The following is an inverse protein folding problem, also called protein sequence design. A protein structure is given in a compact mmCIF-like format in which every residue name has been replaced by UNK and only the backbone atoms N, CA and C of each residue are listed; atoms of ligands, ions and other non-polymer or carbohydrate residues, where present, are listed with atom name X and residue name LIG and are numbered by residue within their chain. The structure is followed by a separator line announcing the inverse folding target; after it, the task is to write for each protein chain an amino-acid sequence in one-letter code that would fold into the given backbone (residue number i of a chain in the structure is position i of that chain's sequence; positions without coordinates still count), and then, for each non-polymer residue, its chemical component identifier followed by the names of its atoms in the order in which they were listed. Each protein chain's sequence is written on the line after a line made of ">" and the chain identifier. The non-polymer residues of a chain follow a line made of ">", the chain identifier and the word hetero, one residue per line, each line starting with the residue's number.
data_IF_794843334784
#
_entry.id   IF_794843334784
#
_cell.length_a   1.000
_cell.length_b   1.000
_cell.length_c   1.000
_cell.angle_alpha   90.00
_cell.angle_beta   90.00
_cell.angle_gamma   90.00
#
_symmetry.space_group_name_H-M   'P 1'
#
loop_
_entity.id
_entity.type
_entity.pdbx_description
1 polymer ?
#
# COMPACT_ATOMS: atom_id res chain seq x y z
N UNK A 1 4.65 12.93 8.02
CA UNK A 1 4.37 12.63 9.45
C UNK A 1 4.30 12.15 9.67
N UNK A 2 3.19 11.00 9.17
CA UNK A 2 2.20 9.94 9.79
C UNK A 2 3.08 8.86 9.70
N UNK A 3 3.97 8.57 9.13
CA UNK A 3 4.58 7.04 8.79
C UNK A 3 5.68 7.43 10.03
N UNK A 4 6.37 8.65 10.35
CA UNK A 4 7.23 8.83 11.62
C UNK A 4 6.29 8.99 12.56
N UNK A 5 4.79 9.18 12.68
CA UNK A 5 4.31 8.89 14.28
C UNK A 5 4.11 6.90 14.67
N UNK A 6 3.42 6.49 13.47
CA UNK A 6 3.38 5.16 13.43
C UNK A 6 4.88 4.35 13.74
N UNK A 7 5.75 5.21 13.28
CA UNK A 7 7.31 4.16 13.43
C UNK A 7 7.12 4.48 14.91
N UNK A 8 6.66 5.07 15.62
CA UNK A 8 7.28 5.72 17.06
C UNK A 8 5.95 4.48 18.12
N UNK A 9 5.15 3.75 17.56
CA UNK A 9 3.69 3.23 18.84
C UNK A 9 4.44 2.15 19.66
N UNK A 10 4.41 2.88 20.55
CA UNK A 10 4.38 1.56 21.86
C UNK A 10 4.72 -0.21 21.15
N UNK A 11 3.38 -0.24 20.79
CA UNK A 11 3.29 -1.70 19.37
C UNK A 11 4.51 -2.45 19.69
N UNK A 12 5.79 -1.70 19.10
CA UNK A 12 6.69 -1.47 18.65
C UNK A 12 7.82 -1.43 18.97
N UNK A 13 7.48 -0.97 20.78
CA UNK A 13 9.07 -1.13 21.68
C UNK A 13 9.96 -2.00 21.80
N UNK A 14 9.44 -3.27 21.22
CA UNK A 14 10.07 -4.63 21.40
C UNK A 14 11.08 -4.75 20.24
N UNK A 15 10.81 -4.24 19.37
CA UNK A 15 11.93 -4.22 18.09
C UNK A 15 12.95 -2.73 17.79
N UNK A 16 14.10 -3.31 18.46
CA UNK A 16 15.27 -2.70 18.41
C UNK A 16 16.13 -3.19 17.58
N UNK A 17 16.75 -1.67 17.28
CA UNK A 17 17.89 -1.98 15.73
C UNK A 17 19.07 -2.72 16.47
N UNK A 18 19.21 -4.11 16.28
CA UNK A 18 20.37 -5.10 17.18
C UNK A 18 21.79 -4.26 16.53
N UNK A 19 22.82 -4.36 17.01
CA UNK A 19 24.46 -4.86 16.46
C UNK A 19 24.70 -5.59 14.93
N UNK A 20 24.98 -5.21 14.36
CA UNK A 20 25.60 -5.19 12.98
C UNK A 20 24.05 -4.81 11.62
N UNK A 21 23.22 -5.23 12.35
CA UNK A 21 21.87 -4.23 11.30
C UNK A 21 21.97 -3.12 10.71
N UNK A 22 22.46 -2.52 11.65
CA UNK A 22 23.35 -0.65 10.77
C UNK A 22 23.04 -1.07 9.29
N UNK A 23 24.37 -1.50 8.67
CA UNK A 23 24.92 -1.52 7.42
C UNK A 23 23.77 -2.01 6.46
N UNK A 24 22.90 -3.00 7.07
CA UNK A 24 21.75 -3.49 6.43
C UNK A 24 20.64 -2.12 6.08
N UNK A 25 20.65 -1.74 6.81
CA UNK A 25 19.25 -0.43 6.85
C UNK A 25 20.16 0.74 5.95
N UNK A 26 21.39 1.11 6.51
CA UNK A 26 21.94 2.07 5.59
C UNK A 26 21.51 1.40 3.84
N UNK A 27 21.74 0.65 3.49
CA UNK A 27 21.40 -0.38 2.89
C UNK A 27 20.25 -0.27 1.32
N UNK A 28 19.57 -0.61 2.44
CA UNK A 28 18.16 -0.19 2.45
C UNK A 28 17.61 1.08 2.34
N UNK A 29 18.09 1.89 2.76
CA UNK A 29 18.00 3.46 3.05
C UNK A 29 18.07 4.23 1.82
N UNK A 30 19.28 3.40 0.92
CA UNK A 30 19.57 4.08 -0.42
C UNK A 30 18.71 3.62 -1.69
N UNK A 31 18.17 2.42 -1.70
CA UNK A 31 16.93 2.28 -2.12
C UNK A 31 16.18 3.65 -3.19
N UNK A 32 15.76 3.43 -4.40
CA UNK A 32 14.94 4.46 -4.90
C UNK A 32 13.46 4.05 -4.64
N UNK A 33 13.25 3.16 -4.42
CA UNK A 33 11.63 2.55 -3.76
C UNK A 33 11.55 3.14 -1.94
N UNK A 34 12.24 3.43 -1.37
CA UNK A 34 12.55 4.23 -0.36
C UNK A 34 12.15 5.66 -0.57
N UNK A 35 10.62 6.40 -0.15
CA UNK A 35 10.12 7.72 -0.05
C UNK A 35 10.35 8.56 0.39
N UNK A 36 10.78 8.12 1.42
CA UNK A 36 11.12 9.17 3.17
C UNK A 36 12.18 8.57 3.51
N UNK A 37 13.46 8.55 2.83
CA UNK A 37 15.09 8.37 3.94
C UNK A 37 14.70 9.23 4.61
N UNK A 38 15.56 7.92 6.07
CA UNK A 38 16.57 8.79 7.25
C UNK A 38 17.62 9.66 6.81
N UNK A 39 17.29 10.53 6.85
CA UNK A 39 18.68 11.50 6.48
C UNK A 39 19.85 11.72 7.71
N UNK A 40 19.34 11.42 8.61
CA UNK A 40 20.32 11.08 10.14
C UNK A 40 20.87 9.75 10.13
N UNK A 41 21.52 9.73 11.29
CA UNK A 41 22.37 8.38 11.62
C UNK A 41 20.87 7.41 11.76
N UNK A 42 20.98 5.95 10.83
CA UNK A 42 19.83 4.87 11.67
C UNK A 42 20.70 4.54 13.08
N UNK A 43 20.64 4.91 14.43
CA UNK A 43 20.27 4.80 15.35
C UNK A 43 19.11 4.18 15.96
N UNK A 44 17.77 4.56 16.03
CA UNK A 44 16.17 4.59 16.62
C UNK A 44 15.61 3.28 16.44
N UNK A 45 14.97 2.64 17.21
CA UNK A 45 14.07 1.92 16.34
C UNK A 45 12.73 2.23 15.45
N UNK A 46 12.52 3.47 16.07
CA UNK A 46 11.68 4.20 14.89
C UNK A 46 12.11 4.55 13.01
N UNK A 47 13.22 4.31 13.19
CA UNK A 47 14.44 4.31 11.69
C UNK A 47 14.00 2.90 11.03
N UNK A 48 14.30 1.94 11.85
CA UNK A 48 14.05 0.56 11.63
C UNK A 48 12.59 0.20 11.25
N UNK A 49 11.86 0.59 11.87
CA UNK A 49 10.58 0.25 11.58
C UNK A 49 9.91 1.36 10.71
N UNK A 50 10.58 2.75 10.53
CA UNK A 50 10.08 3.14 9.42
C UNK A 50 10.43 2.34 8.06
N UNK A 51 12.14 1.87 8.20
CA UNK A 51 12.39 1.25 6.48
C UNK A 51 12.19 0.01 6.21
N UNK A 52 11.18 -0.74 7.53
CA UNK A 52 10.48 -2.11 7.36
C UNK A 52 9.08 -1.89 6.61
N UNK A 53 8.80 -0.62 7.02
CA UNK A 53 7.63 -0.41 6.28
C UNK A 53 7.57 0.01 4.80
N UNK A 54 8.85 1.19 4.48
CA UNK A 54 8.59 1.47 3.17
C UNK A 54 9.46 0.52 2.22
N UNK A 55 10.34 -0.50 2.79
CA UNK A 55 10.75 -1.62 2.08
C UNK A 55 9.34 -3.20 1.90
N UNK A 56 8.72 -3.09 2.57
CA UNK A 56 7.74 -3.77 2.37
C UNK A 56 7.32 -3.16 1.38
N UNK A 57 6.41 -1.58 1.31
CA UNK A 57 5.69 -1.35 0.39
C UNK A 57 6.40 -0.60 -0.73
N UNK A 58 7.45 -0.20 -1.11
CA UNK A 58 8.36 -0.47 -2.11
C UNK A 58 8.83 -1.32 -2.71
N UNK A 59 8.50 -2.39 -2.12
CA UNK A 59 9.14 -4.04 -2.39
C UNK A 59 10.28 -3.83 -3.23
N UNK A 60 11.25 -3.29 -1.63
CA UNK A 60 12.77 -3.07 -1.55
C UNK A 60 13.36 -4.33 -1.67
N UNK A 61 14.14 -4.70 -2.78
CA UNK A 61 14.96 -6.00 -2.73
C UNK A 61 16.00 -5.94 -1.65
N UNK A 62 16.16 -6.96 -0.90
CA UNK A 62 17.32 -7.35 0.45
C UNK A 62 18.59 -7.48 -0.79
N UNK A 63 19.30 -6.24 0.19
CA UNK A 63 20.84 -7.12 -0.58
C UNK A 63 20.82 -8.24 -0.09
N UNK A 64 21.92 -9.08 -0.89
CA UNK A 64 22.29 -10.31 -1.11
C UNK A 64 23.99 -10.80 -0.77
N UNK A 65 24.54 -9.61 -0.40
CA UNK A 65 26.16 -9.94 0.54
C UNK A 65 25.97 -10.83 1.46
N UNK A 66 27.10 -11.53 1.61
CA UNK A 66 27.21 -12.21 3.06
C UNK A 66 27.18 -11.51 4.49
N UNK A 67 27.11 -10.54 4.30
CA UNK A 67 27.26 -9.55 5.79
C UNK A 67 25.51 -9.38 6.06
N UNK A 68 24.58 -9.90 5.08
CA UNK A 68 22.99 -9.29 5.24
C UNK A 68 22.72 -10.12 5.24
N UNK A 69 23.36 -11.44 4.88
CA UNK A 69 22.37 -12.88 4.90
C UNK A 69 21.81 -13.19 6.12
N UNK A 70 22.64 -12.89 6.96
CA UNK A 70 22.32 -13.65 8.85
C UNK A 70 21.05 -12.30 9.18
N UNK A 71 21.03 -11.49 8.22
CA UNK A 71 20.03 -10.21 9.05
C UNK A 71 18.56 -10.90 8.21
N UNK A 72 18.35 -11.29 6.86
CA UNK A 72 17.05 -11.72 6.57
C UNK A 72 16.50 -12.46 7.30
N UNK A 73 16.02 -13.25 7.77
CA UNK A 73 15.31 -14.21 8.72
C UNK A 73 14.82 -12.90 10.16
N UNK A 74 15.33 -12.05 10.30
CA UNK A 74 14.86 -10.90 11.95
C UNK A 74 14.72 -9.82 10.93
N UNK A 75 14.62 -9.60 9.57
CA UNK A 75 14.16 -8.22 9.07
C UNK A 75 12.99 -8.73 8.64
N UNK A 76 12.62 -10.61 8.53
CA UNK A 76 11.22 -10.96 7.99
C UNK A 76 10.60 -11.13 8.95
N UNK A 77 11.05 -11.25 9.73
CA UNK A 77 9.68 -11.53 11.31
C UNK A 77 9.43 -10.06 12.00
N UNK A 78 10.60 -9.56 12.17
CA UNK A 78 10.31 -7.88 12.17
C UNK A 78 9.31 -7.53 11.53
N UNK A 79 9.60 -7.42 10.09
CA UNK A 79 8.65 -7.16 9.42
C UNK A 79 6.98 -7.30 9.61
N UNK A 80 6.86 -9.12 9.59
CA UNK A 80 5.92 -9.58 10.19
C UNK A 80 4.88 -9.16 11.32
N UNK A 81 5.78 -8.59 12.52
CA UNK A 81 5.06 -8.35 13.19
C UNK A 81 4.73 -7.10 13.10
N UNK A 82 5.46 -6.13 12.33
CA UNK A 82 5.22 -4.52 12.45
C UNK A 82 3.57 -4.81 11.47
N UNK A 83 3.26 -5.42 10.03
CA UNK A 83 2.34 -5.66 9.79
C UNK A 83 0.88 -6.31 10.24
N UNK A 84 1.13 -6.60 11.49
CA UNK A 84 0.13 -7.40 12.22
C UNK A 84 -0.30 -6.18 13.36
N UNK A 85 0.24 -5.41 13.15
CA UNK A 85 0.08 -4.24 14.29
C UNK A 85 -1.06 -2.32 13.62
N UNK A 86 0.06 -2.58 12.04
CA UNK A 86 -0.36 -1.61 11.69
C UNK A 86 -1.62 -1.22 11.18
N UNK A 87 -2.40 -1.76 10.75
CA UNK A 87 -3.53 -1.72 10.80
C UNK A 87 -4.39 -1.34 11.61
N UNK A 88 -4.90 -2.14 12.63
CA UNK A 88 -5.17 -0.90 13.99
C UNK A 88 -4.66 0.56 14.15
N UNK A 89 -3.13 0.72 14.44
CA UNK A 89 -2.38 1.82 14.26
C UNK A 89 -3.21 2.97 13.22
N UNK A 90 -2.97 2.83 12.44
CA UNK A 90 -3.63 3.21 11.24
C UNK A 90 -5.05 3.94 11.40
N UNK A 91 -5.86 3.10 11.58
CA UNK A 91 -7.03 3.03 11.97
C UNK A 91 -7.50 4.26 13.33
N UNK A 92 -6.73 3.69 14.86
CA UNK A 92 -6.80 4.53 15.56
C UNK A 92 -6.27 6.33 15.03
N UNK A 93 -5.49 6.70 14.53
CA UNK A 93 -4.82 8.17 13.73
C UNK A 93 -5.65 8.45 13.06
N UNK A 94 -6.72 7.60 12.10
CA UNK A 94 -7.76 8.03 11.70
C UNK A 94 -8.78 8.56 12.47
N UNK A 95 -9.34 7.75 13.22
CA UNK A 95 -10.20 8.33 14.27
C UNK A 95 -10.02 9.66 14.95
N UNK A 96 -8.86 9.71 15.37
CA UNK A 96 -8.45 10.41 15.81
C UNK A 96 -8.15 12.35 15.35
N UNK A 97 -7.78 11.71 14.31
CA UNK A 97 -7.62 13.16 13.18
C UNK A 97 -9.19 13.80 12.52
N UNK A 98 -10.04 12.59 12.19
CA UNK A 98 -11.90 12.60 12.28
C UNK A 98 -12.31 13.60 13.03
N UNK A 99 -11.54 13.06 14.69
CA UNK A 99 -11.98 14.48 15.66
C UNK A 99 -11.62 15.86 15.70
N UNK A 100 -10.26 15.65 15.26
CA UNK A 100 -9.36 16.89 15.49
C UNK A 100 -9.89 18.10 14.30
N UNK A 101 -10.81 17.58 13.62
CA UNK A 101 -11.02 18.23 11.96
C UNK A 101 -9.58 18.78 10.73
N UNK A 102 -8.61 17.94 10.97
CA UNK A 102 -7.94 18.20 10.41
C UNK A 102 -7.78 17.01 8.95
N UNK A 103 -8.46 17.80 8.27
CA UNK A 103 -8.46 17.05 6.82
C UNK A 103 -7.43 16.90 6.04
N UNK A 104 -6.16 17.35 6.35
CA UNK A 104 -4.93 17.19 5.27
C UNK A 104 -4.51 15.40 6.04
N UNK A 105 -4.33 15.62 7.19
CA UNK A 105 -3.95 14.80 7.90
C UNK A 105 -4.93 13.51 7.63
N UNK A 106 -6.21 13.43 7.97
CA UNK A 106 -6.89 12.17 7.50
C UNK A 106 -6.76 11.64 5.87
N UNK A 107 -6.91 13.01 5.34
CA UNK A 107 -6.64 12.04 3.55
C UNK A 107 -5.33 11.26 3.65
N UNK A 108 -4.07 11.86 4.17
CA UNK A 108 -2.88 11.16 3.85
C UNK A 108 -2.76 9.77 4.92
N UNK A 109 -3.65 9.92 5.90
CA UNK A 109 -3.63 8.78 7.07
C UNK A 109 -4.82 7.57 6.18
N UNK A 110 -5.53 7.95 5.25
CA UNK A 110 -6.42 6.92 4.31
C UNK A 110 -5.73 6.16 3.60
N UNK A 111 -4.93 7.03 2.72
CA UNK A 111 -4.12 6.92 1.71
C UNK A 111 -3.26 5.74 2.10
N UNK A 112 -2.39 5.43 3.36
CA UNK A 112 -1.65 4.66 4.48
C UNK A 112 -2.39 3.71 4.53
N UNK A 113 -3.29 3.61 5.07
CA UNK A 113 -4.18 2.63 5.44
C UNK A 113 -4.44 1.57 4.13
N UNK A 114 -4.99 2.39 2.85
CA UNK A 114 -5.18 1.56 1.84
C UNK A 114 -3.67 0.69 1.56
N UNK A 115 -2.42 1.37 1.10
CA UNK A 115 -1.63 1.14 1.15
C UNK A 115 -0.87 0.06 1.93
N UNK A 116 -0.60 -0.13 3.22
CA UNK A 116 -0.79 -0.99 4.49
C UNK A 116 -1.21 -2.26 4.08
N UNK A 117 -3.09 -2.17 3.82
CA UNK A 117 -3.64 -3.32 3.75
C UNK A 117 -3.41 -3.95 2.12
N UNK A 118 -3.39 -2.94 1.39
CA UNK A 118 -2.81 -3.77 -0.22
C UNK A 118 -1.20 -4.34 0.16
N UNK A 119 -0.30 -4.12 1.16
CA UNK A 119 1.32 -4.35 1.32
C UNK A 119 1.98 -3.21 0.26
N UNK A 120 1.70 -2.67 -0.34
CA UNK A 120 2.22 -1.64 -1.75
C UNK A 120 2.00 -0.13 -1.30
N UNK A 121 2.31 0.67 -2.14
CA UNK A 121 2.11 2.28 -2.26
C UNK A 121 0.96 2.22 -3.18
N UNK A 122 -0.09 2.59 -2.98
CA UNK A 122 -1.33 3.42 -3.13
C UNK A 122 -1.31 3.67 -4.88
N UNK A 123 -0.43 4.15 -5.15
CA UNK A 123 -0.04 5.78 -6.20
C UNK A 123 0.91 5.03 -7.12
N UNK A 124 1.17 3.93 -7.11
CA UNK A 124 2.22 3.13 -7.83
C UNK A 124 1.68 1.99 -8.95
N UNK A 125 2.30 1.08 -9.66
CA UNK A 125 1.98 0.10 -10.58
C UNK A 125 2.40 -1.36 -9.95
N UNK A 126 2.95 -1.23 -8.54
CA UNK A 126 2.67 -2.38 -7.62
C UNK A 126 1.54 -2.74 -7.40
N UNK A 127 0.63 -2.11 -7.05
CA UNK A 127 -0.67 -2.20 -6.99
C UNK A 127 -1.21 -3.71 -7.45
N UNK A 128 -0.54 -3.85 -8.89
CA UNK A 128 -1.00 -4.97 -9.59
C UNK A 128 -0.54 -6.67 -9.02
N UNK A 129 0.68 -6.30 -8.30
CA UNK A 129 1.13 -7.31 -7.30
C UNK A 129 -0.01 -8.32 -5.99
N UNK A 130 -1.20 -7.11 -6.33
CA UNK A 130 -2.12 -8.00 -5.51
C UNK A 130 -2.99 -8.94 -6.26
N UNK A 131 -2.77 -9.16 -7.53
CA UNK A 131 -3.20 -10.07 -8.61
C UNK A 131 -2.45 -11.33 -8.39
N UNK A 132 -2.81 -12.28 -8.25
CA UNK A 132 -2.43 -13.62 -7.90
C UNK A 132 -1.64 -14.31 -9.00
N UNK A 133 -0.38 -14.64 -8.95
CA UNK A 133 0.68 -14.96 -9.96
C UNK A 133 1.76 -13.65 -10.47
N UNK A 134 1.08 -12.72 -9.83
CA UNK A 134 1.74 -11.38 -10.37
C UNK A 134 2.85 -10.80 -9.48
N UNK A 135 4.19 -11.17 -9.58
CA UNK A 135 5.07 -10.35 -8.83
C UNK A 135 5.80 -9.37 -9.42
N UNK A 136 6.67 -9.31 -8.73
CA UNK A 136 7.37 -7.56 -9.03
C UNK A 136 8.01 -7.30 -10.80
N UNK A 137 8.67 -8.55 -11.12
CA UNK A 137 9.24 -8.67 -12.11
C UNK A 137 8.13 -8.75 -13.27
N UNK A 138 7.23 -9.18 -13.27
CA UNK A 138 5.76 -9.06 -13.66
C UNK A 138 4.78 -7.43 -13.95
N UNK A 139 4.90 -6.70 -12.66
CA UNK A 139 4.54 -5.26 -12.91
C UNK A 139 5.80 -4.53 -13.52
N UNK A 140 6.97 -4.86 -13.19
CA UNK A 140 8.17 -4.15 -14.16
C UNK A 140 7.63 -4.45 -15.47
N UNK A 141 7.41 -5.36 -16.18
CA UNK A 141 7.25 -5.52 -18.03
C UNK A 141 6.20 -5.60 -18.01
N UNK A 142 5.14 -5.29 -17.46
CA UNK A 142 3.73 -4.63 -17.84
C UNK A 142 3.82 -3.39 -17.37
N UNK A 143 4.34 -2.53 -16.61
CA UNK A 143 4.88 -1.23 -16.69
C UNK A 143 5.62 -0.43 -17.95
N UNK A 144 6.66 -0.90 -18.33
CA UNK A 144 7.64 -1.11 -19.29
C UNK A 144 6.61 -0.97 -20.77
N UNK A 145 5.76 -1.90 -20.88
CA UNK A 145 4.55 -1.59 -21.63
C UNK A 145 3.59 -0.66 -21.90
N UNK A 146 3.60 -0.04 -20.63
CA UNK A 146 2.92 0.97 -20.51
C UNK A 146 1.25 0.83 -19.76
N UNK A 147 1.56 -0.84 -19.29
CA UNK A 147 0.29 -0.99 -18.45
C UNK A 147 0.63 -0.90 -16.81
N UNK A 148 0.17 0.78 -16.26
CA UNK A 148 0.74 0.94 -15.14
C UNK A 148 -0.78 0.93 -13.67
N UNK A 149 -1.87 0.38 -14.09
CA UNK A 149 -2.47 0.19 -13.65
C UNK A 149 -3.66 -1.52 -13.72
N UNK A 150 -4.39 -1.90 -12.30
CA UNK A 150 -5.69 -2.57 -12.52
C UNK A 150 -6.40 -2.38 -13.82
N UNK A 151 -6.83 -1.23 -13.96
CA UNK A 151 -7.59 -0.93 -15.14
C UNK A 151 -7.32 -1.28 -16.36
N UNK A 152 -6.48 -0.70 -16.45
CA UNK A 152 -4.85 -0.81 -17.55
C UNK A 152 -5.16 -2.26 -17.99
N UNK A 153 -4.70 -3.01 -17.27
CA UNK A 153 -4.24 -4.44 -17.29
C UNK A 153 -5.68 -5.03 -17.82
N UNK A 154 -6.82 -4.77 -16.86
CA UNK A 154 -8.28 -5.41 -17.48
C UNK A 154 -8.77 -5.01 -18.97
N UNK A 155 -8.25 -4.05 -19.62
CA UNK A 155 -8.42 -3.29 -20.82
C UNK A 155 -7.48 -4.51 -22.02
N UNK A 156 -6.24 -4.83 -21.48
CA UNK A 156 -5.46 -5.50 -22.63
C UNK A 156 -6.38 -7.19 -22.74
N UNK A 157 -6.08 -7.49 -23.98
CA UNK A 157 -6.06 -8.49 -24.73
C UNK A 157 -5.30 -9.70 -24.50
N UNK A 158 -5.79 -11.11 -24.07
CA UNK A 158 -5.59 -11.93 -23.30
C UNK A 158 -4.07 -12.63 -23.75
N UNK A 159 -3.89 -12.42 -24.94
CA UNK A 159 -2.01 -12.86 -25.78
C UNK A 159 -1.44 -12.03 -25.60
N UNK A 160 -1.42 -10.30 -25.24
CA UNK A 160 -1.00 -9.16 -25.22
C UNK A 160 -0.35 -9.91 -23.73
N UNK A 161 -0.73 -9.95 -22.87
CA UNK A 161 -0.59 -10.26 -21.41
C UNK A 161 0.37 -11.14 -21.68
N UNK A 162 0.02 -12.73 -22.36
CA UNK A 162 1.06 -14.03 -22.41
C UNK A 162 2.31 -13.97 -22.77
N UNK A 163 2.34 -12.54 -24.11
CA UNK A 163 3.64 -12.10 -25.01
C UNK A 163 4.52 -10.98 -23.67
N UNK A 164 3.89 -10.17 -23.19
CA UNK A 164 5.01 -8.79 -22.42
C UNK A 164 5.06 -10.22 -21.17
N UNK A 165 4.07 -10.60 -20.76
CA UNK A 165 4.97 -11.73 -19.51
C UNK A 165 5.78 -12.61 -19.87
N UNK A 166 5.96 -13.21 -21.30
CA UNK A 166 6.34 -14.35 -21.40
C UNK A 166 6.08 -15.72 -20.77
N UNK A 167 4.99 -15.22 -21.02
CA UNK A 167 4.14 -17.07 -20.28
C UNK A 167 3.46 -17.45 -21.73
N UNK A 168 3.45 -18.93 -21.50
CA UNK A 168 2.12 -19.80 -22.21
C UNK A 168 0.83 -19.21 -22.47
N UNK A 169 0.22 -19.31 -23.01
CA UNK A 169 -0.85 -19.34 -23.20
C UNK A 169 -1.76 -20.54 -22.20
N UNK A 170 -2.87 -20.76 -22.02
CA UNK A 170 -3.68 -19.46 -21.60
C UNK A 170 -3.71 -18.40 -20.26
N UNK A 171 -2.27 -18.01 -20.00
CA UNK A 171 -2.06 -17.18 -18.90
C UNK A 171 -2.47 -16.24 -18.89
N UNK A 172 -2.78 -15.11 -19.41
CA UNK A 172 -3.34 -14.53 -19.68
C UNK A 172 -4.65 -13.98 -19.90
N UNK A 173 -5.30 -15.42 -20.77
CA UNK A 173 -7.04 -15.27 -19.96
C UNK A 173 -7.11 -15.88 -18.36
N UNK A 174 -6.48 -16.79 -17.98
CA UNK A 174 -6.72 -16.95 -16.31
C UNK A 174 -6.31 -16.02 -15.47
N UNK A 175 -5.92 -14.70 -16.04
CA UNK A 175 -5.41 -13.47 -15.27
C UNK A 175 -6.23 -12.69 -15.24
N UNK A 176 -6.92 -12.26 -16.53
CA UNK A 176 -8.53 -11.58 -16.44
C UNK A 176 -9.85 -12.15 -16.08
N UNK A 177 -9.42 -13.44 -15.42
CA UNK A 177 -10.92 -14.26 -15.19
C UNK A 177 -10.27 -14.00 -13.46
N UNK A 178 -9.55 -13.48 -12.78
CA UNK A 178 -9.36 -13.53 -11.79
C UNK A 178 -9.51 -11.89 -11.67
N UNK A 179 -9.02 -10.83 -12.37
CA UNK A 179 -9.44 -9.86 -12.39
C UNK A 179 -10.90 -9.38 -12.18
N UNK A 180 -11.71 -10.15 -13.09
CA UNK A 180 -12.58 -9.49 -12.38
C UNK A 180 -13.73 -9.84 -10.66
N UNK A 181 -12.99 -10.71 -10.21
CA UNK A 181 -12.88 -10.70 -8.69
C UNK A 181 -12.09 -9.58 -7.60
N UNK A 182 -11.61 -9.09 -8.27
CA UNK A 182 -10.75 -8.01 -7.74
C UNK A 182 -11.78 -6.65 -7.54
N UNK A 183 -11.90 -6.38 -6.19
CA UNK A 183 -12.80 -5.31 -5.43
C UNK A 183 -12.53 -4.02 -6.34
N UNK A 184 -13.39 -3.49 -7.29
CA UNK A 184 -13.30 -2.10 -7.78
C UNK A 184 -14.28 -1.26 -6.88
N UNK A 185 -13.59 -0.44 -5.85
CA UNK A 185 -14.39 0.09 -4.95
C UNK A 185 -15.07 1.77 -6.04
N UNK A 186 -16.30 2.22 -5.81
CA UNK A 186 -16.74 3.15 -6.44
C UNK A 186 -17.46 4.14 -5.69
N UNK A 187 -16.75 5.39 -5.06
CA UNK A 187 -17.82 6.24 -4.30
C UNK A 187 -18.41 7.74 -4.97
N UNK A 188 -19.68 7.93 -5.24
CA UNK A 188 -20.41 8.99 -6.03
C UNK A 188 -20.88 9.87 -4.61
N UNK A 189 -20.48 11.04 -5.07
CA UNK A 189 -20.95 12.41 -4.09
C UNK A 189 -21.78 13.04 -4.76
N UNK A 190 -23.32 13.21 -4.61
CA UNK A 190 -23.64 14.35 -5.43
C UNK A 190 -24.30 15.79 -3.71
N UNK A 191 -24.38 16.80 -4.42
CA UNK A 191 -25.07 17.27 -3.77
C UNK A 191 -26.45 17.45 -4.44
N UNK A 192 -27.30 17.91 -3.31
CA UNK A 192 -28.64 17.33 -3.37
C UNK A 192 -29.55 18.69 -3.04
N UNK A 193 -28.98 19.54 -2.27
CA UNK A 193 -29.52 20.60 -1.68
C UNK A 193 -28.22 21.99 -1.31
N UNK A 194 -28.53 23.18 -1.81
CA UNK A 194 -27.51 24.57 -1.23
C UNK A 194 -28.88 25.53 -0.31
N UNK A 195 -28.76 25.87 0.97
CA UNK A 195 -28.92 26.64 1.51
C UNK A 195 -28.20 28.13 1.85
N UNK A 196 -28.43 28.90 1.64
CA UNK A 196 -27.09 30.34 1.87
C UNK A 196 -28.46 31.22 2.31
N UNK A 197 -27.69 31.08 3.81
CA UNK A 197 -28.32 32.39 4.93
C UNK A 197 -27.04 33.32 5.28
N UNK A 198 -27.56 35.08 4.88
CA UNK A 198 -26.35 35.33 5.11
C UNK A 198 -26.31 35.93 6.41
N UNK A 199 -25.21 36.13 7.05
CA UNK A 199 -24.74 35.87 8.67
C UNK A 199 -24.75 34.43 9.48
N UNK A 200 -25.45 33.57 8.83
CA UNK A 200 -25.40 32.06 9.56
C UNK A 200 -24.72 31.36 8.82
N UNK A 201 -24.40 30.93 7.28
CA UNK A 201 -23.66 30.59 6.65
C UNK A 201 -24.00 29.56 5.74
N UNK A 202 -23.71 28.73 5.20
CA UNK A 202 -24.09 27.76 3.87
C UNK A 202 -24.22 26.43 4.40
N UNK A 203 -25.91 25.74 4.45
CA UNK A 203 -25.98 24.56 4.45
C UNK A 203 -26.17 23.96 3.25
N UNK A 204 -25.17 22.26 3.20
CA UNK A 204 -25.15 21.75 2.14
C UNK A 204 -25.77 20.41 2.16
N UNK A 205 -26.71 19.92 1.22
CA UNK A 205 -27.36 18.65 1.40
C UNK A 205 -26.75 17.69 0.61
N UNK A 206 -25.99 16.54 0.97
CA UNK A 206 -24.98 15.72 0.32
C UNK A 206 -25.23 14.51 0.57
N UNK A 207 -25.58 13.89 -0.21
CA UNK A 207 -26.04 12.21 -0.91
C UNK A 207 -24.63 11.24 -1.48
N UNK A 208 -23.93 10.66 -0.63
CA UNK A 208 -23.13 9.69 -1.03
C UNK A 208 -23.60 8.29 -0.90
N UNK A 209 -22.97 7.79 -2.08
CA UNK A 209 -23.27 6.62 -2.81
C UNK A 209 -22.24 5.32 -2.51
N UNK A 210 -21.53 4.28 -1.65
CA UNK A 210 -20.25 3.70 -2.00
C UNK A 210 -21.05 2.49 -2.30
N UNK A 211 -20.10 1.76 -3.74
CA UNK A 211 -20.23 0.81 -4.11
C UNK A 211 -19.16 0.24 -4.73
N UNK A 212 -19.36 -1.47 -5.12
CA UNK A 212 -18.54 -1.97 -6.42
C UNK A 212 -18.64 -1.67 -7.72
N UNK A 213 -17.53 -1.57 -8.62
CA UNK A 213 -18.03 -1.72 -10.30
C UNK A 213 -18.28 -2.89 -10.55
N UNK A 214 -17.73 -4.14 -10.26
CA UNK A 214 -17.42 -5.31 -10.57
C UNK A 214 -19.32 -5.71 -10.48
N UNK A 215 -19.10 -6.44 -11.76
CA UNK A 215 -21.05 -7.05 -11.99
C UNK A 215 -21.30 -7.68 -10.85
N UNK A 216 -20.90 -8.52 -9.79
CA UNK A 216 -21.20 -9.08 -8.97
C UNK A 216 -20.35 -8.38 -7.34
N UNK A 217 -21.51 -8.13 -6.57
CA UNK A 217 -20.72 -7.37 -5.81
C UNK A 217 -19.80 -7.95 -4.65
N UNK A 218 -18.07 -8.31 -4.69
CA UNK A 218 -17.00 -8.91 -3.71
C UNK A 218 -17.69 -8.71 -2.17
N UNK A 219 -17.67 -10.56 -1.44
CA UNK A 219 -17.95 -10.00 -0.35
C UNK A 219 -16.11 -11.20 -0.14
N UNK A 220 -15.40 -11.53 -0.24
CA UNK A 220 -14.33 -11.73 -0.17
C UNK A 220 -13.45 -11.62 -1.36
N UNK A 221 -12.22 -11.02 -1.06
CA UNK A 221 -10.86 -10.96 -1.51
C UNK A 221 -9.27 -11.57 -0.57
N UNK A 222 -8.80 -12.57 -1.63
CA UNK A 222 -7.70 -13.23 -1.11
C UNK A 222 -8.15 -13.73 0.36
N UNK A 223 -9.27 -14.53 0.90
CA UNK A 223 -9.41 -15.05 2.10
C UNK A 223 -10.04 -13.64 2.60
N UNK A 224 -10.35 -12.53 2.56
CA UNK A 224 -10.13 -11.68 3.72
C UNK A 224 -12.25 -11.14 3.66
N UNK A 225 -12.56 -10.75 4.00
CA UNK A 225 -13.99 -10.00 3.98
C UNK A 225 -13.55 -8.81 3.40
N UNK A 226 -14.41 -8.07 1.90
CA UNK A 226 -14.25 -6.73 1.51
C UNK A 226 -14.88 -6.01 2.48
#
# INVERSE_FOLDING_TARGET
>A
MQLSVISRADEFREIRLKAGEKSLYKEINRSNAIRFPVNVDIALPAHKISLLIQSELGAVDLPDGEPFQKHRFTFQQDRTFVFSHINRLIRCIIDCQVGLEDSITLRNALELARSFGAKVWDDCPLQMKQIEQIGIVAVRKLASSGITSIEALELCEPHEIDMILSRNPPFGRRLLERLVDFPKLRVSVKMTGKETKTGIGVRINIRSEVAFMNEKCPTYFQRRPV
#
